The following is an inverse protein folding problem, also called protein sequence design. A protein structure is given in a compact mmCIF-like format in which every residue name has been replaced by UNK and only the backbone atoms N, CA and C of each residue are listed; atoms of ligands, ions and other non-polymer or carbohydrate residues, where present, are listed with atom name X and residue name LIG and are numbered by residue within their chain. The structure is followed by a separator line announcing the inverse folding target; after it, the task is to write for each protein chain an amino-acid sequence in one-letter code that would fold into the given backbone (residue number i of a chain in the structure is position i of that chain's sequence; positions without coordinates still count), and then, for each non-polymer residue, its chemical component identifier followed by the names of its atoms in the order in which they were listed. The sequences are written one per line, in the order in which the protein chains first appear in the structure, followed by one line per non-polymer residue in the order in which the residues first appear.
data_IF_897222142451
#
_entry.id   IF_897222142451
#
_cell.length_a   1.000
_cell.length_b   1.000
_cell.length_c   1.000
_cell.angle_alpha   90.00
_cell.angle_beta   90.00
_cell.angle_gamma   90.00
#
_symmetry.space_group_name_H-M   'P 1'
#
loop_
_entity.id
_entity.type
_entity.pdbx_description
1 polymer ?
#
# COMPACT_ATOMS: atom_id res chain seq x y z
N UNK A 1 3.71 -10.60 25.56
CA UNK A 1 5.48 -10.41 25.80
C UNK A 1 5.38 -9.17 26.00
N UNK A 2 5.32 -8.94 27.25
CA UNK A 2 5.18 -7.29 27.99
C UNK A 2 6.27 -6.74 28.64
N UNK A 3 7.37 -6.46 28.34
CA UNK A 3 8.41 -5.97 28.60
C UNK A 3 8.74 -4.71 27.69
N UNK A 4 9.29 -3.74 27.70
CA UNK A 4 9.77 -2.48 27.13
C UNK A 4 10.96 -2.74 26.52
N UNK A 5 11.88 -4.19 27.27
CA UNK A 5 13.20 -4.50 26.32
C UNK A 5 13.07 -5.88 26.65
N UNK A 6 13.44 -6.58 26.03
CA UNK A 6 13.71 -8.23 25.82
C UNK A 6 14.91 -8.63 25.54
N UNK A 7 15.64 -9.22 26.23
CA UNK A 7 16.89 -9.84 26.06
C UNK A 7 16.92 -11.33 25.46
N UNK A 8 17.26 -11.94 24.04
CA UNK A 8 17.65 -13.05 23.85
C UNK A 8 18.85 -13.44 23.97
N UNK A 9 19.48 -14.79 23.56
CA UNK A 9 20.38 -15.56 24.05
C UNK A 9 21.33 -14.88 22.77
N UNK A 10 22.85 -15.07 23.08
CA UNK A 10 23.95 -14.68 22.03
C UNK A 10 24.15 -15.26 20.99
N UNK A 11 24.29 -15.11 19.99
CA UNK A 11 24.40 -15.79 18.69
C UNK A 11 25.94 -15.34 18.42
N UNK A 12 27.06 -16.22 17.34
CA UNK A 12 27.74 -15.97 17.15
C UNK A 12 27.51 -15.75 15.33
N UNK A 13 28.12 -15.19 14.91
CA UNK A 13 28.01 -14.52 13.31
C UNK A 13 29.43 -15.39 12.71
N UNK A 14 29.12 -15.41 10.94
CA UNK A 14 30.66 -15.29 10.65
C UNK A 14 31.69 -14.60 10.67
N UNK A 15 33.13 -14.84 11.01
CA UNK A 15 34.16 -13.86 11.07
C UNK A 15 34.21 -14.03 12.67
N UNK A 16 33.65 -14.58 13.46
CA UNK A 16 34.00 -14.82 14.26
C UNK A 16 33.31 -13.47 15.91
N UNK A 17 32.51 -13.21 15.07
CA UNK A 17 31.71 -11.95 15.69
C UNK A 17 30.48 -12.43 16.83
N UNK A 18 30.73 -12.12 17.93
CA UNK A 18 29.28 -12.56 18.88
C UNK A 18 28.69 -11.18 18.92
N UNK A 19 27.00 -11.07 18.91
CA UNK A 19 26.34 -9.92 19.42
C UNK A 19 25.06 -10.47 20.29
N UNK A 20 24.40 -10.33 20.87
CA UNK A 20 23.49 -9.85 21.82
C UNK A 20 21.99 -9.21 21.52
N UNK A 21 20.80 -10.29 20.52
CA UNK A 21 19.61 -9.51 20.33
C UNK A 21 19.19 -9.01 21.62
N UNK A 22 18.78 -7.75 21.42
CA UNK A 22 17.56 -7.14 22.63
C UNK A 22 16.38 -6.41 21.53
N UNK A 23 15.39 -6.71 21.84
CA UNK A 23 14.20 -5.94 21.19
C UNK A 23 13.85 -5.34 22.68
N UNK A 24 13.39 -3.98 22.00
CA UNK A 24 12.83 -2.82 22.65
C UNK A 24 11.80 -2.16 21.95
N UNK A 25 11.04 -1.53 22.91
CA UNK A 25 9.86 -0.83 22.69
C UNK A 25 9.92 0.66 23.36
N UNK A 26 10.62 1.09 22.60
CA UNK A 26 11.47 2.65 22.76
C UNK A 26 10.43 3.66 23.09
N UNK A 27 8.93 3.69 22.38
CA UNK A 27 7.93 4.96 23.32
C UNK A 27 7.39 4.19 24.45
N UNK A 28 7.14 3.02 24.83
CA UNK A 28 7.11 2.40 26.57
C UNK A 28 8.65 2.42 27.56
N UNK A 29 9.65 2.92 26.50
CA UNK A 29 10.75 2.69 27.48
C UNK A 29 10.92 3.97 28.04
N UNK A 30 10.59 5.22 27.10
CA UNK A 30 10.62 6.33 27.64
C UNK A 30 9.65 6.73 28.44
N UNK A 31 8.23 6.45 28.75
CA UNK A 31 7.37 6.44 29.37
C UNK A 31 7.07 5.81 30.91
N UNK A 32 8.32 4.76 31.16
CA UNK A 32 8.36 4.26 32.26
C UNK A 32 9.11 5.29 33.37
N UNK A 33 8.78 5.26 34.60
CA UNK A 33 9.85 6.03 35.24
C UNK A 33 11.05 5.28 36.10
N UNK A 34 10.46 4.37 36.06
CA UNK A 34 12.54 3.33 36.09
C UNK A 34 12.26 2.57 35.13
N UNK A 35 12.52 3.02 34.03
CA UNK A 35 12.74 1.87 32.44
C UNK A 35 14.18 1.57 32.88
N UNK A 36 14.41 -0.12 32.17
CA UNK A 36 15.66 -0.67 32.65
C UNK A 36 16.56 -0.29 31.51
N UNK A 37 17.65 -0.13 31.91
CA UNK A 37 18.74 -0.03 31.11
C UNK A 37 19.05 -0.75 29.88
N UNK A 38 18.62 -0.20 28.59
CA UNK A 38 19.02 -1.42 27.51
C UNK A 38 20.47 -2.17 27.80
N UNK A 39 21.63 -0.73 27.30
CA UNK A 39 23.23 -1.35 27.63
C UNK A 39 23.31 -0.76 28.74
N UNK A 40 24.24 -1.94 29.56
CA UNK A 40 24.74 -1.51 30.74
C UNK A 40 25.83 -0.46 30.92
N UNK A 41 25.59 0.67 31.89
CA UNK A 41 26.26 1.96 31.67
C UNK A 41 26.02 2.92 30.78
N UNK A 42 25.37 2.84 29.73
CA UNK A 42 25.07 3.84 29.13
C UNK A 42 23.83 3.89 29.23
N UNK A 43 23.43 5.83 28.81
CA UNK A 43 22.15 5.89 28.56
C UNK A 43 21.25 5.70 27.71
N UNK A 44 19.95 5.50 28.30
CA UNK A 44 19.10 5.04 26.94
C UNK A 44 18.85 5.69 26.01
N UNK A 45 18.96 7.03 26.19
CA UNK A 45 18.57 8.05 24.95
C UNK A 45 19.57 8.38 24.14
N UNK A 46 21.29 7.54 24.58
CA UNK A 46 22.30 7.28 23.67
C UNK A 46 22.24 6.30 22.85
N UNK A 47 21.60 4.99 23.17
CA UNK A 47 21.14 3.78 22.51
C UNK A 47 20.01 4.77 21.04
N UNK A 48 19.14 5.24 21.55
CA UNK A 48 18.16 5.50 20.65
C UNK A 48 18.74 6.29 19.57
N UNK A 49 19.98 7.41 19.92
CA UNK A 49 20.20 8.17 19.00
C UNK A 49 21.41 7.58 18.17
N UNK A 50 21.90 5.89 18.49
CA UNK A 50 22.65 5.96 17.77
C UNK A 50 22.26 4.81 16.19
N UNK A 51 20.68 4.05 17.00
CA UNK A 51 19.80 3.29 16.31
C UNK A 51 19.54 4.14 15.56
N UNK A 52 19.04 5.82 15.48
CA UNK A 52 18.61 6.48 14.28
C UNK A 52 19.32 7.15 13.45
N UNK A 53 20.40 6.84 13.93
CA UNK A 53 22.03 7.24 13.21
C UNK A 53 22.47 6.10 12.09
N UNK A 54 22.01 4.71 12.66
CA UNK A 54 22.58 4.22 12.20
C UNK A 54 21.50 3.08 11.07
N UNK A 55 20.52 3.60 11.07
CA UNK A 55 19.17 3.67 10.21
C UNK A 55 19.29 4.72 9.09
N UNK A 56 19.65 5.63 9.53
CA UNK A 56 19.34 7.47 8.85
C UNK A 56 20.50 6.83 7.99
N UNK A 57 22.02 6.23 8.48
CA UNK A 57 23.34 6.17 7.25
C UNK A 57 22.90 5.04 6.70
N UNK A 58 22.13 4.43 6.63
CA UNK A 58 22.39 2.55 6.09
C UNK A 58 20.97 3.05 5.23
N UNK A 59 19.92 3.57 5.29
CA UNK A 59 18.74 3.52 4.29
C UNK A 59 19.01 5.07 3.82
N UNK A 60 19.22 4.99 2.49
CA UNK A 60 18.67 6.12 1.60
C UNK A 60 17.53 6.73 1.00
N UNK A 61 17.25 8.18 1.15
CA UNK A 61 16.36 8.72 1.23
C UNK A 61 15.12 8.63 2.45
N UNK A 62 15.31 8.42 3.65
CA UNK A 62 14.58 8.91 5.02
C UNK A 62 15.37 9.37 5.83
N UNK A 63 14.16 10.84 5.73
CA UNK A 63 15.09 11.79 6.83
C UNK A 63 15.28 11.11 7.88
N UNK A 64 16.29 11.73 9.33
CA UNK A 64 16.59 11.26 10.40
C UNK A 64 15.39 11.80 11.91
N UNK A 65 14.42 12.56 11.00
CA UNK A 65 13.15 12.87 11.61
C UNK A 65 12.47 12.16 11.70
N UNK A 66 12.29 11.21 9.90
CA UNK A 66 10.79 10.27 9.76
C UNK A 66 11.55 8.72 10.54
N UNK A 67 12.62 8.45 10.33
CA UNK A 67 13.37 7.14 11.33
C UNK A 67 13.36 7.71 12.75
N UNK A 68 13.70 8.60 13.37
CA UNK A 68 13.18 9.00 15.12
C UNK A 68 11.89 8.50 14.86
N UNK A 69 10.59 9.25 14.06
CA UNK A 69 9.33 8.92 14.24
C UNK A 69 8.81 7.51 14.26
N UNK A 70 9.54 6.74 13.65
CA UNK A 70 9.16 5.33 13.31
C UNK A 70 9.97 4.54 14.40
N UNK A 71 11.04 4.89 14.86
CA UNK A 71 11.76 4.27 15.70
C UNK A 71 10.43 4.18 17.45
N UNK A 72 10.19 5.50 16.96
CA UNK A 72 9.52 5.72 18.52
C UNK A 72 7.77 5.75 18.44
N UNK A 73 7.61 5.18 17.00
CA UNK A 73 6.18 5.36 17.28
C UNK A 73 5.47 3.84 17.96
N UNK A 74 3.83 4.71 18.36
CA UNK A 74 3.58 3.62 19.62
C UNK A 74 3.44 2.31 19.08
N UNK A 75 3.93 1.16 19.29
CA UNK A 75 3.44 -0.12 18.89
C UNK A 75 4.54 -0.62 18.42
N UNK A 76 5.71 -0.05 17.83
CA UNK A 76 6.52 -0.31 17.04
C UNK A 76 7.71 -1.00 18.14
N UNK A 77 8.45 -1.89 17.52
CA UNK A 77 9.37 -2.83 18.63
C UNK A 77 10.63 -2.26 17.32
N UNK A 78 11.90 -2.27 18.03
CA UNK A 78 12.89 -2.39 17.58
C UNK A 78 14.12 -3.67 17.64
N UNK A 79 14.53 -4.38 17.46
CA UNK A 79 15.71 -5.60 17.32
C UNK A 79 17.10 -4.68 17.31
N UNK A 80 17.69 -4.59 18.40
CA UNK A 80 18.78 -4.23 18.25
C UNK A 80 20.13 -5.23 18.43
N UNK A 81 21.04 -5.24 17.90
CA UNK A 81 22.19 -6.25 17.83
C UNK A 81 23.55 -5.77 18.49
N UNK A 82 23.75 -5.78 19.58
CA UNK A 82 24.83 -5.19 20.34
C UNK A 82 26.06 -6.46 20.84
N UNK A 83 27.14 -5.77 20.11
CA UNK A 83 28.38 -6.42 20.69
C UNK A 83 28.60 -6.21 22.24
N UNK A 84 29.40 -7.35 23.13
CA UNK A 84 30.37 -7.21 24.25
C UNK A 84 31.08 -5.87 24.36
N UNK A 85 32.00 -5.54 24.88
CA UNK A 85 32.43 -3.81 25.02
C UNK A 85 33.98 -4.76 25.20
N UNK A 86 33.93 -5.98 25.29
CA UNK A 86 35.25 -6.69 25.20
C UNK A 86 35.73 -6.99 24.11
N UNK A 87 34.87 -7.95 23.38
CA UNK A 87 35.15 -8.05 22.02
C UNK A 87 34.97 -6.66 20.40
N UNK A 88 34.80 -5.17 21.37
CA UNK A 88 34.96 -4.79 20.32
C UNK A 88 36.19 -3.85 20.91
N UNK A 89 37.19 -3.90 21.76
CA UNK A 89 38.41 -3.51 22.08
C UNK A 89 39.51 -4.63 21.79
N UNK A 90 39.25 -5.91 21.56
CA UNK A 90 39.84 -6.90 20.87
C UNK A 90 40.11 -6.67 19.45
N UNK A 91 38.84 -6.27 18.65
CA UNK A 91 38.93 -5.99 17.35
C UNK A 91 39.87 -5.36 17.12
N UNK A 92 39.53 -3.41 17.84
CA UNK A 92 40.72 -2.66 17.82
C UNK A 92 42.27 -3.00 17.92
N UNK A 93 42.55 -3.38 19.47
CA UNK A 93 44.02 -4.07 19.07
C UNK A 93 44.34 -5.10 18.43
N UNK A 94 43.46 -5.80 17.46
CA UNK A 94 43.97 -6.40 16.31
C UNK A 94 44.27 -5.53 15.14
N UNK A 95 43.54 -4.29 15.09
CA UNK A 95 43.33 -3.17 13.59
C UNK A 95 45.10 -2.53 13.44
N UNK A 96 45.45 -2.24 14.75
CA UNK A 96 46.46 -1.36 15.46
C UNK A 96 47.66 -2.09 14.62
N UNK A 97 47.99 -3.27 14.84
CA UNK A 97 48.87 -3.61 14.05
C UNK A 97 49.03 -4.61 12.43
N UNK A 98 48.04 -3.77 11.88
CA UNK A 98 48.03 -4.38 10.47
C UNK A 98 47.70 -3.08 9.53
N UNK A 99 47.78 -1.53 10.22
CA UNK A 99 47.98 0.01 9.30
C UNK A 99 49.19 0.48 9.37
N UNK A 100 50.23 -0.05 8.73
CA UNK A 100 51.19 1.18 8.04
C UNK A 100 50.27 1.76 6.73
N UNK A 101 50.31 2.86 7.04
CA UNK A 101 49.90 4.21 6.28
C UNK A 101 48.75 4.71 5.66
N UNK A 102 48.29 5.34 5.79
CA UNK A 102 47.95 6.31 4.40
C UNK A 102 47.27 7.68 5.37
N UNK A 103 47.74 8.64 4.96
CA UNK A 103 47.89 10.39 5.77
C UNK A 103 46.50 11.10 5.62
N UNK A 104 45.58 11.23 6.73
CA UNK A 104 44.52 12.07 6.38
C UNK A 104 44.82 13.81 6.75
N UNK A 105 44.41 14.28 5.69
CA UNK A 105 44.51 15.63 5.44
C UNK A 105 43.71 16.29 6.26
N UNK A 106 43.40 17.57 7.03
CA UNK A 106 41.91 18.29 7.75
C UNK A 106 41.35 18.56 6.42
N UNK A 107 39.93 18.58 6.32
CA UNK A 107 38.95 19.54 5.96
C UNK A 107 38.31 20.63 6.48
N UNK A 108 38.44 21.59 6.09
CA UNK A 108 37.93 22.34 7.10
C UNK A 108 36.67 23.16 6.26
N UNK A 109 35.32 23.49 6.78
CA UNK A 109 34.54 23.73 5.95
C UNK A 109 33.28 24.48 7.00
N UNK A 110 32.98 26.03 6.73
CA UNK A 110 32.51 27.05 8.00
C UNK A 110 31.09 27.16 6.96
N UNK A 111 30.42 27.13 7.51
CA UNK A 111 28.63 27.68 7.74
C UNK A 111 28.05 27.27 5.73
N UNK A 112 26.69 26.71 5.83
CA UNK A 112 25.02 26.93 6.84
C UNK A 112 24.17 26.35 6.29
N UNK A 113 23.58 26.09 7.03
CA UNK A 113 22.03 25.47 7.21
C UNK A 113 21.25 24.08 8.22
N UNK A 114 20.39 24.76 8.87
CA UNK A 114 20.44 23.92 10.41
C UNK A 114 19.39 22.73 10.24
N UNK A 115 18.86 22.32 8.57
CA UNK A 115 18.85 20.79 9.13
C UNK A 115 19.54 19.91 8.10
N UNK A 116 20.35 20.21 7.28
CA UNK A 116 21.33 19.51 6.59
C UNK A 116 22.63 19.79 7.43
N UNK A 117 22.71 20.04 8.82
CA UNK A 117 23.81 19.92 9.87
C UNK A 117 23.23 18.58 10.57
N UNK A 118 22.19 18.13 10.92
CA UNK A 118 21.33 17.23 11.63
C UNK A 118 22.12 15.91 11.21
N UNK A 119 21.70 14.96 9.70
CA UNK A 119 22.08 14.43 8.65
C UNK A 119 23.50 14.36 8.72
N UNK A 120 24.09 15.75 8.67
CA UNK A 120 25.57 15.22 8.88
C UNK A 120 26.38 14.67 10.13
N UNK A 121 25.61 15.31 10.90
CA UNK A 121 25.95 15.09 12.80
C UNK A 121 25.71 13.78 13.00
N UNK A 122 24.50 12.80 12.31
CA UNK A 122 24.37 11.75 12.65
C UNK A 122 25.35 10.57 11.11
N UNK A 123 25.53 11.01 10.36
CA UNK A 123 26.67 9.82 9.22
C UNK A 123 27.65 10.05 9.52
N UNK A 124 28.15 11.30 10.90
CA UNK A 124 29.68 11.40 10.90
C UNK A 124 30.03 10.07 12.26
N UNK A 125 28.87 9.63 12.94
CA UNK A 125 28.81 8.14 13.73
C UNK A 125 29.30 6.92 13.14
N UNK A 126 28.45 6.88 11.81
CA UNK A 126 29.22 5.45 11.46
C UNK A 126 29.69 5.76 9.90
N UNK A 127 30.14 6.95 9.62
CA UNK A 127 31.04 7.29 8.62
C UNK A 127 32.42 5.97 8.82
N UNK A 128 32.55 5.21 8.07
CA UNK A 128 33.64 4.32 8.17
C UNK A 128 34.67 4.29 6.65
N UNK A 129 34.27 5.33 5.92
CA UNK A 129 35.06 5.47 4.59
C UNK A 129 34.07 5.97 4.17
N UNK A 130 35.35 7.24 3.34
CA UNK A 130 34.72 8.31 2.06
C UNK A 130 34.11 7.88 0.91
N UNK A 131 32.61 8.84 0.44
CA UNK A 131 32.27 9.33 -0.65
C UNK A 131 30.43 9.84 -0.51
N UNK A 132 30.46 10.94 -0.77
CA UNK A 132 29.31 11.92 -1.48
C UNK A 132 28.17 12.04 -1.23
N UNK A 133 27.20 12.53 -0.47
CA UNK A 133 26.25 13.36 -0.38
C UNK A 133 25.57 14.09 -1.62
N UNK A 134 24.55 12.86 -2.09
CA UNK A 134 23.05 13.39 -3.09
C UNK A 134 22.23 14.71 -1.58
N UNK A 135 21.66 15.41 -2.55
CA UNK A 135 20.65 16.41 -1.73
C UNK A 135 19.19 16.08 -1.69
N UNK A 136 18.19 16.03 -0.93
CA UNK A 136 17.13 15.45 -1.19
C UNK A 136 16.29 16.23 -0.07
N UNK A 137 15.46 17.42 -0.64
CA UNK A 137 14.96 18.33 0.25
C UNK A 137 13.19 18.24 0.08
N UNK A 138 12.97 18.13 1.34
CA UNK A 138 10.94 17.62 1.55
C UNK A 138 11.21 19.09 2.56
N UNK A 139 9.13 19.39 2.69
CA UNK A 139 8.71 20.62 3.71
C UNK A 139 8.12 19.88 4.60
N UNK A 140 7.93 20.75 5.79
CA UNK A 140 7.19 20.63 6.89
C UNK A 140 6.14 21.29 7.34
N UNK A 141 5.02 20.23 7.23
CA UNK A 141 4.07 20.66 7.91
C UNK A 141 3.83 19.66 9.54
N UNK A 142 3.79 20.86 10.24
CA UNK A 142 3.45 21.10 11.26
C UNK A 142 2.41 20.53 12.28
N UNK A 143 2.05 19.61 13.14
CA UNK A 143 1.12 19.68 13.96
C UNK A 143 1.26 19.34 14.93
N UNK A 144 1.17 20.39 16.07
CA UNK A 144 0.71 19.93 17.64
C UNK A 144 0.31 18.65 18.42
N UNK A 145 0.98 17.93 18.83
CA UNK A 145 0.24 17.93 20.76
C UNK A 145 0.63 16.76 21.57
N UNK A 146 1.38 17.64 22.49
CA UNK A 146 1.72 16.99 23.91
C UNK A 146 2.38 15.83 24.26
N UNK A 147 3.27 15.52 25.37
CA UNK A 147 3.92 14.93 25.98
C UNK A 147 4.54 13.34 25.16
N UNK A 148 5.01 13.74 24.10
CA UNK A 148 5.56 12.15 23.32
C UNK A 148 7.25 12.74 23.43
N UNK A 149 7.97 11.97 23.06
CA UNK A 149 9.50 11.95 23.25
C UNK A 149 9.90 12.76 21.76
N UNK A 150 9.74 13.85 22.17
CA UNK A 150 9.64 14.66 20.96
C UNK A 150 11.02 14.97 19.93
N UNK A 151 10.77 15.19 18.83
CA UNK A 151 12.45 15.24 17.67
C UNK A 151 13.01 16.99 18.97
N UNK A 152 12.41 17.44 18.94
CA UNK A 152 13.53 18.19 19.97
C UNK A 152 14.10 17.75 20.82
N UNK A 153 13.19 16.86 21.81
CA UNK A 153 14.00 16.03 22.86
C UNK A 153 15.26 15.25 22.44
N UNK A 154 15.18 14.63 21.43
CA UNK A 154 16.12 13.69 20.85
C UNK A 154 17.01 14.37 20.26
N UNK A 155 16.73 16.18 19.87
CA UNK A 155 18.24 16.93 19.44
C UNK A 155 18.50 17.09 20.35
N UNK A 156 17.96 17.46 21.56
CA UNK A 156 18.81 18.08 22.71
C UNK A 156 20.17 16.80 23.30
N UNK A 157 21.10 17.36 23.26
CA UNK A 157 22.23 16.83 23.74
C UNK A 157 22.86 15.69 22.72
N UNK A 158 22.32 15.83 21.07
CA UNK A 158 22.86 15.14 19.66
C UNK A 158 24.56 15.78 19.45
N UNK A 159 24.55 16.74 19.52
CA UNK A 159 25.79 17.01 19.35
C UNK A 159 26.82 16.83 20.43
N UNK A 160 26.47 17.17 21.53
CA UNK A 160 27.51 15.86 22.64
C UNK A 160 27.65 15.16 22.27
N UNK A 161 26.73 14.16 21.95
CA UNK A 161 26.74 12.69 22.03
C UNK A 161 27.79 11.91 20.76
N UNK A 162 27.94 13.36 19.81
CA UNK A 162 28.71 13.21 18.32
C UNK A 162 29.72 13.54 18.56
N UNK A 163 30.00 14.47 19.42
CA UNK A 163 31.17 14.99 19.96
C UNK A 163 32.46 14.07 20.78
N UNK A 164 31.35 13.67 21.69
CA UNK A 164 31.65 12.22 22.50
C UNK A 164 32.10 11.49 21.77
N UNK A 165 31.67 10.63 20.64
CA UNK A 165 31.89 9.90 19.52
C UNK A 165 33.06 10.04 18.87
N UNK A 166 33.46 11.65 18.29
CA UNK A 166 34.05 12.09 17.16
C UNK A 166 35.43 12.05 18.40
N UNK A 167 35.66 12.36 20.23
CA UNK A 167 36.37 12.37 20.65
C UNK A 167 37.13 10.64 21.04
N UNK A 168 35.99 9.81 21.03
CA UNK A 168 36.39 8.18 21.38
C UNK A 168 37.09 7.96 19.92
N UNK A 169 37.07 8.31 18.93
CA UNK A 169 37.66 8.47 17.12
C UNK A 169 39.15 8.67 17.11
N UNK A 170 39.37 9.61 17.74
CA UNK A 170 40.15 10.47 17.81
C UNK A 170 41.01 9.84 18.59
N UNK A 171 40.61 9.24 19.84
CA UNK A 171 41.40 8.38 20.68
C UNK A 171 41.96 7.27 20.48
N UNK A 172 40.82 6.56 19.88
CA UNK A 172 41.46 5.48 18.97
C UNK A 172 42.36 5.54 17.94
N UNK A 173 42.72 6.90 17.04
CA UNK A 173 43.67 6.77 16.40
C UNK A 173 45.16 7.51 16.72
N UNK A 174 45.04 7.91 18.00
CA UNK A 174 46.38 8.29 18.39
C UNK A 174 46.74 6.94 19.36
N UNK A 175 46.04 6.24 20.01
CA UNK A 175 46.73 5.17 21.22
C UNK A 175 46.66 4.10 20.12
N UNK A 176 46.06 3.60 19.00
CA UNK A 176 46.67 2.91 17.92
C UNK A 176 48.11 2.56 18.12
N UNK A 177 48.81 3.97 18.11
CA UNK A 177 50.39 3.63 17.69
C UNK A 177 50.96 3.17 18.81
N UNK A 178 50.10 3.46 20.28
CA UNK A 178 50.90 2.89 21.31
C UNK A 178 50.69 1.58 22.05
N UNK A 179 49.66 1.07 21.13
CA UNK A 179 49.38 -0.45 21.57
C UNK A 179 48.04 -0.55 23.19
N UNK A 180 47.97 0.21 23.37
CA UNK A 180 46.69 0.46 24.38
C UNK A 180 45.60 1.57 23.99
N UNK A 181 44.50 0.87 24.09
CA UNK A 181 43.39 1.42 23.93
C UNK A 181 42.52 1.10 25.18
N UNK A 182 42.55 2.23 26.05
CA UNK A 182 41.19 2.21 26.67
C UNK A 182 39.86 2.06 26.72
N UNK A 183 39.43 1.14 27.66
CA UNK A 183 37.77 1.27 27.65
C UNK A 183 36.96 2.20 27.23
N UNK A 184 37.40 3.47 27.88
CA UNK A 184 36.49 4.48 27.24
C UNK A 184 37.04 5.50 25.65
N UNK A 185 37.51 4.74 25.10
CA UNK A 185 37.33 4.42 24.02
C UNK A 185 36.25 3.79 22.70
N UNK A 186 35.68 3.04 24.01
CA UNK A 186 34.28 2.76 23.13
C UNK A 186 33.18 3.20 23.56
N UNK A 187 32.32 3.50 22.31
CA UNK A 187 30.71 4.05 22.81
C UNK A 187 30.10 3.51 22.01
N UNK A 188 28.64 3.49 22.70
CA UNK A 188 27.44 2.81 21.94
C UNK A 188 28.09 2.92 20.56
N UNK A 189 28.24 3.70 19.76
CA UNK A 189 28.47 3.55 18.00
C UNK A 189 28.76 2.43 17.65
N UNK A 190 29.59 1.84 18.73
CA UNK A 190 31.38 0.48 18.82
C UNK A 190 30.35 -0.53 18.94
N UNK A 191 29.10 -0.14 19.67
CA UNK A 191 28.62 -1.72 20.48
C UNK A 191 27.59 -2.05 19.44
N UNK A 192 26.65 -1.40 18.49
CA UNK A 192 25.79 -1.34 17.96
C UNK A 192 25.88 -2.11 16.53
N UNK A 193 25.52 -3.09 16.04
CA UNK A 193 25.60 -3.49 14.36
C UNK A 193 24.71 -3.54 13.46
N UNK A 194 23.86 -3.52 13.68
CA UNK A 194 21.98 -3.76 13.32
C UNK A 194 21.01 -3.13 14.01
N UNK A 195 19.95 -2.43 13.35
CA UNK A 195 18.67 -2.41 13.34
C UNK A 195 17.73 -2.96 12.83
N UNK A 196 16.86 -3.33 13.63
CA UNK A 196 15.46 -3.38 12.49
C UNK A 196 13.96 -3.10 13.26
N UNK A 197 13.38 -2.31 12.51
CA UNK A 197 12.24 -1.85 13.22
C UNK A 197 11.00 -2.70 12.68
N UNK A 198 9.95 -3.10 13.53
CA UNK A 198 8.81 -3.84 13.26
C UNK A 198 7.70 -3.56 13.94
N UNK A 199 6.48 -3.31 13.86
CA UNK A 199 4.91 -3.73 14.34
C UNK A 199 4.06 -4.57 13.62
N UNK A 200 2.95 -5.00 14.82
CA UNK A 200 2.31 -5.79 14.34
C UNK A 200 0.65 -5.12 14.34
N UNK A 201 -0.10 -5.05 13.26
CA UNK A 201 -0.89 -4.32 12.69
C UNK A 201 -1.92 -5.45 12.31
N UNK A 202 -3.65 -5.58 13.08
CA UNK A 202 -4.46 -6.27 12.58
C UNK A 202 -5.11 -5.52 11.31
N UNK A 203 -5.44 -6.05 10.44
CA UNK A 203 -5.65 -5.46 9.39
C UNK A 203 -7.68 -5.63 9.12
N UNK A 204 -7.78 -4.84 8.18
CA UNK A 204 -9.77 -4.74 7.91
C UNK A 204 -9.96 -5.67 8.37
N UNK A 205 -9.26 -6.92 7.63
CA UNK A 205 -9.81 -8.09 7.33
C UNK A 205 -10.08 -9.29 8.52
N UNK A 206 -9.15 -8.56 9.44
CA UNK A 206 -8.94 -9.72 10.61
C UNK A 206 -7.78 -10.10 10.69
N UNK A 207 -7.02 -10.48 9.52
CA UNK A 207 -5.49 -10.96 9.79
C UNK A 207 -4.64 -10.14 10.49
N UNK A 208 -3.78 -10.86 11.30
CA UNK A 208 -2.69 -10.22 12.74
C UNK A 208 -1.21 -9.86 11.45
N UNK A 209 -0.86 -9.11 10.82
CA UNK A 209 0.60 -8.37 9.89
C UNK A 209 1.58 -8.66 10.91
N UNK A 210 2.93 -8.72 10.77
CA UNK A 210 4.03 -8.27 10.94
C UNK A 210 4.53 -7.29 10.28
N UNK A 211 4.48 -6.06 10.08
CA UNK A 211 5.20 -5.35 8.97
C UNK A 211 6.65 -4.87 9.16
N UNK A 212 7.69 -5.44 8.56
CA UNK A 212 8.98 -4.79 8.65
C UNK A 212 8.80 -3.28 8.29
N UNK A 213 9.33 -2.06 8.63
CA UNK A 213 9.25 -0.58 8.97
C UNK A 213 10.79 -0.13 8.15
N UNK A 214 11.82 -0.84 9.09
CA UNK A 214 13.00 -0.47 8.59
C UNK A 214 14.21 -1.64 9.02
N UNK A 215 15.15 -1.62 8.47
CA UNK A 215 16.50 -2.70 9.03
C UNK A 215 17.51 -2.13 8.08
N UNK A 216 18.47 -2.16 8.92
CA UNK A 216 20.18 -1.77 8.12
C UNK A 216 21.16 -2.89 9.61
N UNK A 217 21.95 -2.63 8.75
CA UNK A 217 22.97 -3.46 9.41
C UNK A 217 24.31 -2.79 8.83
N UNK A 218 25.14 -2.42 9.47
CA UNK A 218 26.12 -1.41 9.55
C UNK A 218 27.29 -2.26 8.55
N UNK A 219 27.94 -0.92 7.46
CA UNK A 219 28.15 -1.59 6.12
C UNK A 219 29.83 -2.45 6.38
N UNK A 220 30.23 -2.17 7.35
CA UNK A 220 31.45 -2.64 7.47
C UNK A 220 31.05 -4.68 8.30
N UNK A 221 29.93 -4.60 8.80
CA UNK A 221 29.80 -5.83 8.94
C UNK A 221 28.39 -6.18 8.51
N UNK A 222 28.21 -6.16 6.60
CA UNK A 222 27.29 -6.35 5.92
C UNK A 222 28.19 -7.92 5.67
N UNK A 223 26.66 -8.94 4.58
CA UNK A 223 27.49 -9.69 4.67
C UNK A 223 27.97 -11.40 5.33
N UNK A 224 27.93 -10.71 6.66
CA UNK A 224 28.21 -11.57 7.68
C UNK A 224 27.28 -12.35 8.09
N UNK A 225 26.02 -12.31 7.79
CA UNK A 225 24.66 -13.46 8.38
C UNK A 225 23.84 -12.47 9.26
N UNK A 226 24.28 -11.59 9.70
CA UNK A 226 23.17 -10.55 10.32
C UNK A 226 21.92 -10.31 10.08
N UNK A 227 21.64 -9.67 8.77
CA UNK A 227 20.37 -9.48 8.17
C UNK A 227 19.74 -10.51 7.94
N UNK A 228 20.26 -11.74 7.85
CA UNK A 228 19.65 -13.09 7.60
C UNK A 228 18.94 -13.59 9.01
N UNK A 229 19.77 -12.99 9.96
CA UNK A 229 19.25 -13.38 11.23
C UNK A 229 18.16 -12.91 11.72
N UNK A 230 18.32 -11.77 11.68
CA UNK A 230 17.22 -10.43 12.03
C UNK A 230 15.84 -10.94 11.04
N UNK A 231 16.01 -11.22 10.09
CA UNK A 231 15.02 -11.80 9.42
C UNK A 231 14.40 -13.34 9.43
N UNK A 232 15.15 -14.35 10.28
CA UNK A 232 14.56 -15.41 11.16
C UNK A 232 14.09 -15.27 12.28
N UNK A 233 14.59 -13.88 13.22
CA UNK A 233 14.06 -14.04 14.27
C UNK A 233 12.73 -13.11 13.49
N UNK A 234 12.44 -12.47 13.03
CA UNK A 234 11.11 -11.76 12.73
C UNK A 234 10.15 -13.50 12.05
N UNK A 235 10.61 -14.28 11.14
CA UNK A 235 9.64 -15.00 11.03
C UNK A 235 9.36 -16.31 12.19
N UNK A 236 10.64 -16.64 13.29
CA UNK A 236 10.21 -16.87 14.67
C UNK A 236 9.09 -16.60 15.48
N UNK A 237 7.61 -16.85 15.10
CA UNK A 237 6.36 -16.95 16.19
C UNK A 237 6.54 -16.41 17.56
N UNK A 238 7.63 -17.68 18.13
CA UNK A 238 7.52 -17.44 19.71
C UNK A 238 8.48 -15.93 20.20
N UNK A 239 8.91 -15.76 18.96
CA UNK A 239 9.82 -14.49 19.31
C UNK A 239 9.21 -12.91 19.17
N UNK A 240 8.28 -12.87 18.00
CA UNK A 240 7.47 -11.76 17.60
C UNK A 240 6.51 -11.35 18.65
N UNK A 241 5.52 -12.70 18.52
CA UNK A 241 4.24 -12.99 18.69
C UNK A 241 3.99 -13.79 17.53
N UNK A 242 2.29 -14.29 17.30
CA UNK A 242 1.09 -15.13 16.46
C UNK A 242 1.33 -14.22 15.65
N UNK A 243 1.42 -13.84 14.13
CA UNK A 243 0.86 -13.55 12.97
C UNK A 243 0.96 -14.46 11.59
N UNK A 244 0.13 -13.84 11.01
CA UNK A 244 -0.44 -14.56 9.50
C UNK A 244 0.39 -14.07 8.42
N UNK A 245 1.02 -12.65 8.62
CA UNK A 245 1.85 -12.41 7.50
C UNK A 245 2.98 -11.90 8.02
N UNK A 246 4.23 -11.93 7.37
CA UNK A 246 5.19 -10.80 7.85
C UNK A 246 5.07 -10.39 6.19
N UNK A 247 5.19 -8.87 6.28
CA UNK A 247 5.29 -7.64 5.22
C UNK A 247 6.18 -6.86 5.45
N UNK A 248 7.06 -6.36 4.06
CA UNK A 248 8.17 -5.52 4.07
C UNK A 248 7.83 -4.55 2.90
N UNK A 249 7.75 -3.43 3.23
CA UNK A 249 8.80 -2.13 1.56
C UNK A 249 9.92 -2.69 1.16
N UNK A 250 10.32 -3.00 0.23
CA UNK A 250 11.58 -3.33 0.07
C UNK A 250 12.16 -2.69 -1.08
N UNK A 251 13.39 -2.12 -1.38
CA UNK A 251 13.97 -1.45 -2.11
C UNK A 251 14.33 -2.19 -3.47
N UNK A 252 14.57 -1.52 -4.61
CA UNK A 252 14.57 -2.97 -5.46
C UNK A 252 16.26 -3.18 -5.43
N UNK A 253 17.11 -2.57 -4.64
CA UNK A 253 18.45 -3.04 -4.23
C UNK A 253 18.07 -4.44 -3.03
N UNK A 254 17.49 -4.64 -2.46
CA UNK A 254 17.20 -5.59 -1.39
C UNK A 254 16.10 -6.61 -1.97
N UNK A 255 15.46 -6.48 -2.90
CA UNK A 255 14.37 -7.45 -3.39
C UNK A 255 14.95 -8.92 -3.51
N UNK A 256 16.60 -9.11 -4.12
CA UNK A 256 17.14 -10.18 -4.30
C UNK A 256 17.64 -11.04 -2.65
N UNK A 257 17.54 -10.04 -1.37
CA UNK A 257 18.34 -10.65 -0.30
C UNK A 257 16.76 -10.83 0.18
N UNK A 258 15.37 -10.21 0.33
CA UNK A 258 14.39 -10.58 0.64
C UNK A 258 13.57 -12.31 -0.11
N UNK A 259 14.01 -12.17 -1.26
CA UNK A 259 13.76 -13.40 -1.76
C UNK A 259 14.54 -14.97 -1.71
N UNK A 260 15.29 -14.63 -0.75
CA UNK A 260 16.41 -15.73 -0.46
C UNK A 260 15.49 -16.02 0.75
N UNK A 261 14.98 -15.18 1.48
CA UNK A 261 14.12 -15.47 2.71
C UNK A 261 12.78 -15.85 2.80
N UNK A 262 12.67 -15.97 1.40
CA UNK A 262 11.14 -16.45 1.07
C UNK A 262 9.51 -15.71 1.38
N UNK A 263 10.82 -14.29 1.26
CA UNK A 263 9.45 -13.38 0.75
C UNK A 263 9.02 -13.58 -1.25
N UNK A 264 7.96 -12.81 -1.25
CA UNK A 264 7.43 -13.28 -2.52
C UNK A 264 6.80 -11.87 -3.03
N UNK A 265 7.18 -11.33 -4.39
CA UNK A 265 6.73 -10.21 -4.81
C UNK A 265 5.71 -10.58 -5.82
N UNK A 266 4.64 -11.15 -5.06
CA UNK A 266 3.76 -12.06 -6.14
C UNK A 266 2.68 -10.62 -5.95
N UNK A 267 2.10 -10.00 -7.12
CA UNK A 267 1.56 -9.07 -6.89
C UNK A 267 -0.10 -9.03 -6.53
N UNK A 268 -0.66 -10.32 -6.53
CA UNK A 268 -2.27 -10.90 -6.53
C UNK A 268 -1.93 -10.98 -5.07
N UNK A 269 -1.21 -11.64 -4.06
CA UNK A 269 -1.28 -12.11 -3.16
C UNK A 269 -0.80 -10.96 -2.21
N UNK A 270 0.39 -10.37 -2.50
CA UNK A 270 0.56 -8.75 -2.20
C UNK A 270 -0.63 -8.03 -1.93
N UNK A 271 -1.03 -7.84 -3.00
CA UNK A 271 -3.17 -6.79 -3.19
C UNK A 271 -3.95 -7.18 -1.68
N UNK A 272 -3.46 -8.01 -1.17
CA UNK A 272 -4.21 -8.80 0.15
C UNK A 272 -3.50 -7.63 1.51
N UNK A 273 -2.53 -7.45 0.75
CA UNK A 273 -1.86 -6.32 1.98
C UNK A 273 -1.66 -4.58 1.59
N UNK A 274 -2.25 -4.34 0.35
CA UNK A 274 -2.61 -3.11 -0.04
C UNK A 274 -3.05 -2.00 1.12
N UNK A 275 -3.48 -1.99 2.29
CA UNK A 275 -4.09 -1.35 3.29
C UNK A 275 -2.68 -0.92 3.83
N UNK A 276 -1.43 -1.70 3.92
CA UNK A 276 -0.34 -1.15 4.23
C UNK A 276 0.82 -0.51 3.32
N UNK A 277 -0.08 -0.40 2.19
CA UNK A 277 0.85 0.39 1.49
C UNK A 277 1.19 1.67 1.90
N UNK A 278 2.13 1.73 2.17
CA UNK A 278 2.60 3.55 2.44
C UNK A 278 3.70 3.99 1.42
N UNK A 279 4.13 5.33 1.44
CA UNK A 279 4.51 6.30 0.46
C UNK A 279 5.69 6.33 0.40
N UNK A 280 6.33 5.10 0.22
CA UNK A 280 7.66 4.51 -0.40
C UNK A 280 7.68 4.29 -1.74
N UNK A 281 8.29 5.60 -2.20
CA UNK A 281 9.09 5.91 -3.35
C UNK A 281 9.79 4.73 -3.84
N UNK A 282 9.98 3.81 -5.23
CA UNK A 282 10.68 2.94 -5.40
C UNK A 282 10.90 1.66 -4.75
N UNK A 283 9.72 1.19 -4.23
CA UNK A 283 10.05 0.03 -3.39
C UNK A 283 9.30 -1.04 -3.55
N UNK A 284 9.24 -2.32 -3.01
CA UNK A 284 8.54 -3.25 -3.62
C UNK A 284 7.96 -3.72 -2.58
N UNK A 285 6.33 -3.72 -2.48
CA UNK A 285 5.75 -4.90 -0.86
C UNK A 285 6.10 -6.31 -1.31
N UNK A 286 6.90 -6.77 -0.31
CA UNK A 286 6.93 -8.47 -0.64
C UNK A 286 6.13 -9.07 1.24
N UNK A 287 5.79 -10.02 0.62
CA UNK A 287 5.30 -10.73 1.85
C UNK A 287 5.85 -11.93 1.95
N UNK A 288 5.95 -12.70 3.16
CA UNK A 288 5.99 -14.16 3.77
C UNK A 288 4.96 -14.42 4.12
N UNK A 289 4.51 -15.79 3.98
CA UNK A 289 3.40 -16.55 4.60
C UNK A 289 3.86 -17.64 5.50
N UNK A 290 4.34 -17.52 7.04
CA UNK A 290 4.55 -18.89 8.02
C UNK A 290 3.93 -20.03 7.83
N UNK A 291 4.94 -21.24 7.71
CA UNK A 291 3.72 -22.77 7.66
C UNK A 291 2.64 -22.67 8.69
N UNK A 292 1.85 -23.61 7.96
CA UNK A 292 0.83 -23.73 9.04
C UNK A 292 0.72 -24.69 10.46
N UNK A 293 2.46 -24.89 10.06
CA UNK A 293 3.00 -26.06 11.57
C UNK A 293 3.91 -25.12 12.67
N UNK A 294 3.29 -24.00 12.70
CA UNK A 294 4.57 -22.77 13.92
C UNK A 294 3.72 -24.25 15.12
N UNK A 295 3.07 -24.21 15.75
CA UNK A 295 2.42 -25.79 16.58
C UNK A 295 3.23 -26.80 16.39
N UNK A 296 4.35 -27.32 17.48
CA UNK A 296 5.02 -28.41 17.33
C UNK A 296 4.11 -29.97 17.45
N UNK A 297 3.09 -30.03 18.05
CA UNK A 297 2.14 -30.61 18.46
C UNK A 297 1.43 -31.47 17.50
N UNK A 298 1.97 -31.22 15.81
CA UNK A 298 1.07 -31.47 14.31
C UNK A 298 1.94 -32.56 13.64
N UNK A 299 3.35 -32.27 14.13
CA UNK A 299 4.65 -33.32 13.17
C UNK A 299 4.56 -34.87 13.51
N UNK A 300 4.06 -35.55 12.17
CA UNK A 300 3.81 -36.84 12.39
C UNK A 300 4.82 -37.01 11.67
N UNK A 301 6.46 -37.52 12.68
CA UNK A 301 8.02 -37.88 11.81
C UNK A 301 7.96 -39.21 11.33
N UNK A 302 6.50 -39.87 10.64
CA UNK A 302 6.74 -40.90 9.90
C UNK A 302 5.80 -40.47 8.27
N UNK A 303 5.71 -39.47 8.52
CA UNK A 303 4.89 -38.68 7.41
C UNK A 303 6.35 -38.23 6.17
N UNK A 304 6.30 -39.52 4.96
CA UNK A 304 7.21 -38.58 3.79
C UNK A 304 6.22 -38.73 2.47
N UNK A 305 6.40 -37.20 2.18
CA UNK A 305 5.68 -36.75 1.23
C UNK A 305 6.27 -36.60 -0.26
N UNK A 306 6.64 -36.72 -1.09
CA UNK A 306 7.11 -36.68 -2.03
C UNK A 306 7.33 -34.81 -2.55
N UNK A 307 8.36 -34.21 -2.51
CA UNK A 307 8.44 -32.38 -2.77
C UNK A 307 7.35 -32.01 -3.59
N UNK A 308 8.61 -32.86 -4.71
CA UNK A 308 8.05 -32.88 -6.23
C UNK A 308 6.08 -32.80 -6.57
N UNK A 309 5.96 -34.00 -5.87
CA UNK A 309 4.68 -33.88 -6.44
C UNK A 309 3.76 -32.98 -6.09
N UNK A 310 4.09 -32.82 -4.42
CA UNK A 310 3.28 -32.08 -3.86
C UNK A 310 3.23 -30.21 -4.81
N UNK A 311 4.92 -29.69 -5.14
CA UNK A 311 4.83 -28.98 -5.61
C UNK A 311 4.01 -28.78 -7.58
N UNK A 312 4.21 -30.03 -7.78
CA UNK A 312 3.01 -30.11 -8.94
C UNK A 312 1.91 -29.94 -8.92
N UNK A 313 1.70 -30.73 -7.55
CA UNK A 313 -0.07 -30.34 -7.37
C UNK A 313 -0.52 -28.42 -6.95
N UNK A 314 0.22 -28.29 -6.20
CA UNK A 314 -0.08 -27.02 -5.89
C UNK A 314 -0.01 -26.23 -7.21
N UNK A 315 0.78 -26.68 -8.15
CA UNK A 315 1.25 -25.32 -8.96
C UNK A 315 -0.35 -25.85 -10.29
N UNK A 316 -0.26 -26.90 -9.90
CA UNK A 316 -1.78 -27.19 -10.59
C UNK A 316 -3.07 -26.56 -10.45
N UNK A 317 -3.38 -26.77 -9.10
CA UNK A 317 -4.11 -25.92 -8.35
C UNK A 317 -4.02 -24.31 -8.73
N UNK A 318 -2.43 -24.09 -8.71
CA UNK A 318 -2.93 -22.62 -8.90
C UNK A 318 -2.85 -22.07 -10.48
N UNK A 319 -2.79 -22.68 -11.30
CA UNK A 319 -3.23 -22.87 -12.57
C UNK A 319 -5.01 -22.95 -12.76
N UNK A 320 -5.46 -23.93 -12.14
CA UNK A 320 -6.87 -23.96 -12.04
C UNK A 320 -7.72 -23.10 -11.09
N UNK A 321 -7.59 -22.39 -10.11
CA UNK A 321 -7.71 -21.41 -9.60
C UNK A 321 -7.62 -19.89 -11.02
N UNK A 322 -6.46 -19.70 -11.43
CA UNK A 322 -6.42 -18.90 -12.35
C UNK A 322 -7.31 -18.79 -13.36
N UNK A 323 -7.50 -19.99 -14.42
CA UNK A 323 -8.62 -20.33 -15.02
C UNK A 323 -9.90 -19.90 -14.70
N UNK A 324 -10.40 -20.20 -13.36
CA UNK A 324 -11.69 -20.04 -12.65
C UNK A 324 -11.91 -18.49 -12.59
N UNK A 325 -10.88 -17.95 -11.72
CA UNK A 325 -10.92 -16.36 -11.77
C UNK A 325 -11.27 -15.63 -13.44
N UNK A 326 -10.32 -16.18 -14.75
CA UNK A 326 -10.72 -15.38 -15.43
C UNK A 326 -11.96 -15.71 -16.01
N UNK A 327 -12.62 -16.96 -16.11
CA UNK A 327 -13.97 -17.22 -16.31
C UNK A 327 -15.03 -16.54 -15.69
N UNK A 328 -14.56 -16.43 -14.34
CA UNK A 328 -15.92 -15.39 -13.93
C UNK A 328 -15.46 -13.93 -13.80
N UNK A 329 -14.28 -13.37 -13.71
CA UNK A 329 -14.20 -11.83 -14.70
C UNK A 329 -14.83 -11.73 -16.27
N UNK A 330 -14.34 -12.92 -17.22
CA UNK A 330 -15.38 -12.52 -18.12
C UNK A 330 -16.97 -12.86 -18.63
N UNK A 331 -17.67 -13.44 -17.41
CA UNK A 331 -19.39 -13.82 -16.87
C UNK A 331 -19.52 -11.76 -16.35
N UNK A 332 -19.02 -11.77 -15.37
CA UNK A 332 -19.04 -10.36 -15.06
C UNK A 332 -18.98 -9.32 -15.85
N UNK A 333 -18.14 -9.24 -16.74
CA UNK A 333 -17.94 -7.95 -17.41
C UNK A 333 -18.81 -7.98 -18.85
N UNK A 334 -19.51 -9.69 -18.77
CA UNK A 334 -20.27 -9.83 -19.83
C UNK A 334 -21.88 -9.01 -19.48
N UNK A 335 -21.86 -9.35 -18.17
CA UNK A 335 -23.22 -9.01 -17.28
C UNK A 335 -23.07 -7.66 -17.10
N UNK A 336 -22.28 -7.00 -17.08
CA UNK A 336 -22.11 -5.60 -16.75
C UNK A 336 -22.61 -5.09 -18.32
N UNK A 337 -21.90 -5.13 -19.18
CA UNK A 337 -22.07 -4.86 -20.73
C UNK A 337 -23.73 -5.01 -20.51
N UNK A 338 -24.36 -6.23 -20.46
CA UNK A 338 -25.55 -6.48 -21.28
C UNK A 338 -26.75 -5.61 -20.29
N UNK A 339 -25.85 -5.40 -19.01
CA UNK A 339 -27.21 -4.49 -17.96
C UNK A 339 -26.94 -2.69 -18.50
N UNK A 340 -25.77 -2.53 -18.87
CA UNK A 340 -25.80 -1.13 -19.75
C UNK A 340 -26.60 -1.28 -21.02
N UNK A 341 -26.51 -2.26 -22.18
CA UNK A 341 -27.20 -2.16 -23.15
C UNK A 341 -28.79 -2.38 -23.15
N UNK A 342 -29.39 -2.92 -21.67
CA UNK A 342 -30.50 -3.12 -21.28
C UNK A 342 -31.26 -2.21 -20.87
N UNK A 343 -30.62 -1.14 -20.18
CA UNK A 343 -30.68 -0.08 -19.68
C UNK A 343 -31.01 0.98 -20.78
N UNK A 344 -29.81 1.15 -22.08
CA UNK A 344 -30.10 2.10 -22.97
C UNK A 344 -31.10 0.99 -23.92
N UNK A 345 -31.88 0.46 -24.14
CA UNK A 345 -32.59 0.14 -24.64
C UNK A 345 -34.08 0.21 -23.46
N UNK A 346 -34.16 0.39 -22.43
CA UNK A 346 -35.05 0.64 -22.08
C UNK A 346 -35.50 1.95 -21.61
N UNK A 347 -34.45 2.79 -21.75
CA UNK A 347 -34.64 4.52 -22.37
C UNK A 347 -35.12 4.36 -22.99
N UNK A 348 -34.84 4.38 -24.64
CA UNK A 348 -35.31 4.17 -25.82
C UNK A 348 -37.09 3.56 -25.56
N UNK A 349 -37.30 2.61 -25.41
CA UNK A 349 -38.42 1.88 -25.08
C UNK A 349 -40.10 2.81 -24.16
N UNK A 350 -39.01 3.66 -23.07
CA UNK A 350 -39.63 4.51 -21.84
C UNK A 350 -40.27 6.02 -22.67
N UNK A 351 -39.45 6.12 -23.65
CA UNK A 351 -38.91 7.41 -25.09
C UNK A 351 -40.32 7.19 -25.78
N UNK A 352 -40.81 5.81 -26.05
CA UNK A 352 -41.47 5.76 -27.74
C UNK A 352 -43.15 5.21 -26.19
N UNK A 353 -43.15 5.01 -25.47
CA UNK A 353 -43.98 4.74 -24.81
C UNK A 353 -44.97 6.15 -24.40
N UNK A 354 -44.42 7.37 -23.86
CA UNK A 354 -44.43 8.50 -23.89
C UNK A 354 -44.59 8.70 -25.20
N UNK A 355 -43.88 8.90 -26.15
CA UNK A 355 -44.56 9.36 -27.87
C UNK A 355 -46.10 8.82 -27.99
N UNK A 356 -46.15 7.63 -28.16
CA UNK A 356 -47.57 6.90 -28.11
C UNK A 356 -48.72 7.18 -26.72
N UNK A 357 -48.66 7.75 -25.61
CA UNK A 357 -49.37 8.75 -24.73
C UNK A 357 -49.96 9.82 -25.68
N UNK A 358 -48.59 10.59 -25.47
CA UNK A 358 -48.84 12.22 -26.15
C UNK A 358 -49.74 11.89 -27.44
N UNK A 359 -49.59 10.75 -28.35
CA UNK A 359 -50.40 10.28 -29.77
C UNK A 359 -51.81 10.25 -28.93
N UNK A 360 -52.00 9.01 -28.69
CA UNK A 360 -53.49 8.76 -27.43
C UNK A 360 -53.98 10.31 -26.56
N UNK A 361 -53.35 10.85 -26.42
CA UNK A 361 -53.85 12.16 -25.45
C UNK A 361 -54.72 13.18 -26.70
N UNK A 362 -53.60 12.92 -27.93
CA UNK A 362 -54.12 14.06 -28.88
C UNK A 362 -55.14 13.53 -29.76
N UNK A 363 -55.53 12.08 -30.00
CA UNK A 363 -56.60 11.88 -30.70
C UNK A 363 -57.67 11.34 -29.93
N UNK A 364 -57.62 11.31 -28.56
CA UNK A 364 -58.76 11.71 -27.31
C UNK A 364 -59.38 12.98 -27.86
N UNK A 365 -58.51 14.08 -27.33
CA UNK A 365 -58.37 15.39 -27.47
C UNK A 365 -59.43 15.80 -28.95
N UNK A 366 -58.93 15.21 -29.88
CA UNK A 366 -59.81 15.42 -31.31
C UNK A 366 -61.06 14.62 -31.52
N UNK A 367 -61.44 13.73 -30.88
CA UNK A 367 -62.40 12.65 -30.97
C UNK A 367 -63.66 13.20 -29.71
N UNK A 368 -62.97 14.23 -28.91
CA UNK A 368 -63.99 14.77 -27.70
C UNK A 368 -64.43 16.43 -28.36
N UNK A 369 -63.48 16.94 -29.84
CA UNK A 369 -63.88 17.78 -30.62
C UNK A 369 -65.18 17.74 -31.39
N UNK A 370 -64.72 16.61 -32.01
CA UNK A 370 -66.02 16.03 -33.30
C UNK A 370 -67.00 15.75 -32.24
N UNK A 371 -66.97 15.01 -31.30
CA UNK A 371 -68.25 14.25 -30.42
C UNK A 371 -68.87 15.99 -29.70
N UNK A 372 -68.41 17.01 -29.55
CA UNK A 372 -68.87 18.15 -29.10
C UNK A 372 -69.55 18.96 -30.01
N UNK A 373 -68.70 18.93 -31.48
CA UNK A 373 -69.34 19.61 -32.55
C UNK A 373 -70.52 19.08 -32.81
N UNK A 374 -70.39 17.62 -33.28
CA UNK A 374 -71.86 16.80 -33.38
C UNK A 374 -72.81 17.19 -32.70
N UNK A 375 -72.65 17.39 -30.67
CA UNK A 375 -73.41 17.70 -30.12
C UNK A 375 -74.08 18.90 -30.43
N UNK A 376 -73.36 19.70 -30.60
CA UNK A 376 -73.62 21.32 -30.97
C UNK A 376 -74.44 21.31 -32.14
N UNK A 377 -74.01 20.51 -33.29
CA UNK A 377 -75.01 20.20 -34.79
C UNK A 377 -76.76 19.75 -33.87
N UNK A 378 -76.25 18.70 -33.22
CA UNK A 378 -77.75 17.81 -33.05
C UNK A 378 -78.33 19.30 -32.41
N UNK A 379 -77.88 20.13 -31.34
CA UNK A 379 -78.30 21.30 -30.84
C UNK A 379 -79.24 22.46 -31.64
N UNK A 380 -78.10 22.43 -32.69
CA UNK A 380 -78.77 23.38 -33.35
C UNK A 380 -79.95 23.39 -34.64
N UNK A 381 -79.40 22.01 -34.84
CA UNK A 381 -80.95 21.25 -35.85
C UNK A 381 -82.23 21.18 -35.01
N UNK A 382 -81.98 20.32 -33.78
CA UNK A 382 -83.42 20.55 -32.99
C UNK A 382 -84.02 22.16 -32.43
N UNK A 383 -82.82 23.01 -32.26
CA UNK A 383 -83.49 24.69 -32.13
C UNK A 383 -84.30 24.92 -33.68
N UNK A 384 -83.79 24.19 -34.68
CA UNK A 384 -84.61 24.87 -36.06
C UNK A 384 -85.43 24.24 -36.25
N UNK A 385 -85.66 22.94 -35.62
CA UNK A 385 -87.01 22.45 -35.93
C UNK A 385 -88.31 22.91 -34.77
N UNK A 386 -87.93 23.46 -33.46
CA UNK A 386 -88.54 24.27 -32.82
C UNK A 386 -89.10 25.69 -33.17
N UNK A 387 -88.06 26.28 -34.02
CA UNK A 387 -88.14 27.70 -34.92
C UNK A 387 -89.30 27.30 -35.68
N UNK A 388 -89.05 26.38 -36.70
CA UNK A 388 -89.65 26.08 -38.21
C UNK A 388 -90.86 25.91 -37.46
N UNK A 389 -91.37 25.47 -35.94
CA UNK A 389 -92.92 25.36 -35.70
C UNK A 389 -93.45 26.63 -35.40
N UNK A 390 -92.86 27.79 -35.25
CA UNK A 390 -93.18 28.79 -34.57
C UNK A 390 -93.46 29.99 -35.99
N UNK A 391 -93.46 29.30 -37.33
CA UNK A 391 -93.71 30.38 -38.73
C UNK A 391 -94.05 29.29 -39.62
N UNK A 392 -95.33 28.57 -39.91
CA UNK A 392 -95.63 28.15 -40.87
C UNK A 392 -97.35 28.60 -40.90
N UNK A 393 -97.82 29.71 -40.99
CA UNK A 393 -99.29 30.10 -41.28
C UNK A 393 -98.87 30.52 -42.72
N UNK A 394 -99.76 30.06 -43.61
CA UNK A 394 -99.73 30.02 -45.19
C UNK A 394 -98.42 30.74 -45.69
N UNK A 395 -98.28 30.36 -47.37
CA UNK A 395 -99.03 30.51 -48.36
C UNK A 395 -98.13 29.84 -49.82
N UNK A 396 -99.11 29.54 -50.55
CA UNK A 396 -98.87 28.54 -51.80
C UNK A 396 -97.37 29.15 -52.54
N UNK A 397 -96.78 28.30 -53.29
CA UNK A 397 -96.58 27.96 -55.36
C UNK A 397 -95.56 27.18 -55.65
N UNK A 398 -95.50 26.18 -56.46
CA UNK A 398 -95.30 25.80 -57.29
C UNK A 398 -93.64 26.14 -57.98
N UNK A 399 -92.75 25.58 -58.72
CA UNK A 399 -92.78 25.11 -59.53
C UNK A 399 -91.00 24.54 -59.83
N UNK A 400 -90.90 23.15 -60.82
CA UNK A 400 -89.78 22.85 -61.91
C UNK A 400 -88.00 23.12 -61.16
N UNK A 401 -87.82 21.99 -61.69
CA UNK A 401 -86.58 21.60 -63.01
C UNK A 401 -84.98 22.04 -62.25
N UNK A 402 -84.31 20.75 -62.64
CA UNK A 402 -83.96 20.40 -63.44
C UNK A 402 -82.20 19.62 -63.30
N UNK A 403 -81.53 18.89 -63.09
CA UNK A 403 -80.24 18.14 -63.90
C UNK A 403 -79.26 18.76 -62.93
N UNK A 404 -77.95 18.42 -62.93
CA UNK A 404 -76.86 17.40 -63.53
C UNK A 404 -76.09 16.65 -62.57
N UNK A 405 -76.17 14.94 -63.15
CA UNK A 405 -75.06 14.38 -62.62
C UNK A 405 -74.06 14.80 -63.72
N UNK A 406 -72.38 14.85 -63.57
CA UNK A 406 -71.72 13.41 -63.53
C UNK A 406 -70.48 13.22 -63.12
N UNK A 407 -69.96 12.18 -62.99
CA UNK A 407 -68.22 12.00 -63.75
C UNK A 407 -67.36 12.20 -62.33
N UNK A 408 -66.15 11.46 -62.79
CA UNK A 408 -65.11 10.93 -63.06
C UNK A 408 -64.47 9.81 -62.07
N UNK A 409 -64.14 8.56 -62.28
CA UNK A 409 -62.74 7.87 -62.81
C UNK A 409 -61.49 8.28 -62.40
N UNK A 410 -60.63 7.76 -61.90
CA UNK A 410 -59.53 7.00 -62.18
C UNK A 410 -59.27 5.69 -60.80
N UNK A 411 -58.93 4.62 -61.28
CA UNK A 411 -57.73 4.20 -61.86
C UNK A 411 -56.35 4.28 -61.24
N UNK A 412 -55.61 3.70 -60.61
CA UNK A 412 -54.58 2.30 -60.97
C UNK A 412 -53.94 2.29 -60.08
N UNK A 413 -53.28 0.96 -59.29
CA UNK A 413 -52.54 -0.49 -59.93
C UNK A 413 -51.50 -0.42 -58.97
N UNK A 414 -51.18 -2.03 -58.50
CA UNK A 414 -50.50 -2.35 -58.68
C UNK A 414 -48.50 -2.24 -57.97
N UNK A 415 -47.82 -2.47 -57.15
CA UNK A 415 -47.77 -3.89 -57.13
C UNK A 415 -46.36 -3.86 -56.18
N UNK A 416 -46.31 -4.66 -55.45
CA UNK A 416 -44.45 -5.48 -54.81
C UNK A 416 -43.77 -3.91 -54.33
N UNK A 417 -42.66 -4.72 -53.34
CA UNK A 417 -42.06 -5.95 -52.60
C UNK A 417 -41.84 -5.79 -51.73
N UNK A 418 -41.71 -7.19 -51.12
CA UNK A 418 -40.21 -7.57 -49.44
C UNK A 418 -39.09 -6.85 -49.98
N UNK A 419 -38.30 -6.99 -48.66
CA UNK A 419 -36.89 -7.63 -48.79
C UNK A 419 -36.75 -8.52 -47.33
N UNK A 420 -36.66 -9.73 -47.35
CA UNK A 420 -35.81 -10.65 -47.13
C UNK A 420 -34.50 -10.44 -46.01
N UNK A 421 -34.63 -11.40 -44.88
CA UNK A 421 -33.36 -11.54 -44.26
C UNK A 421 -32.35 -11.78 -45.01
N UNK A 422 -30.96 -11.63 -44.30
CA UNK A 422 -29.82 -12.40 -44.51
C UNK A 422 -28.92 -12.64 -43.78
N UNK A 423 -28.87 -13.37 -43.44
CA UNK A 423 -27.87 -14.28 -41.64
C UNK A 423 -26.57 -14.61 -42.99
N UNK A 424 -26.06 -14.53 -41.97
CA UNK A 424 -24.35 -14.97 -42.88
C UNK A 424 -23.70 -16.04 -41.94
N UNK A 425 -23.84 -17.14 -42.44
CA UNK A 425 -22.37 -18.06 -41.61
C UNK A 425 -21.60 -18.60 -43.11
N UNK A 426 -20.30 -18.94 -42.80
CA UNK A 426 -19.81 -18.47 -43.64
C UNK A 426 -18.31 -19.00 -43.45
N UNK A 427 -17.69 -20.21 -43.24
CA UNK A 427 -16.68 -21.10 -42.74
C UNK A 427 -15.12 -20.63 -43.06
N UNK A 428 -14.23 -20.70 -42.79
CA UNK A 428 -12.92 -21.15 -42.16
C UNK A 428 -12.35 -21.25 -43.52
N UNK A 429 -10.62 -20.95 -42.90
CA UNK A 429 -9.56 -21.98 -43.89
C UNK A 429 -8.66 -20.90 -44.49
N UNK A 430 -7.06 -20.51 -43.50
CA UNK A 430 -5.82 -21.68 -44.16
C UNK A 430 -5.05 -21.89 -42.62
#
# INVERSE_FOLDING_TARGET
MDGCVVRLHDVCFNGGLSAHPIIINFYRLFQTRDAPAILPMIRNEDVLRAVVALLDTSLPDVGPRDVHETVHYPGMRTIILSRDHVDVLEDYRGRASGNKGTHLSPVSSKTTDRAESKHKLLTELYSDSEESSEETSEETLEEETSDRWSWERFCEGLQEFVDGARERKERRAVQGKDGKISPSAVGVESLIVAAACYEVKILSTGETVLQLSLLAVRKRYRHLGIGSYIIELLKTQSVVGRYDALVAHVDMGAIGFFKRHELTDDLLLNDKFKELNDDWTNSILMSYLPPFTTDLEMRNPLFSLSLQDLEMEMNMARSQALCAYQQQVVCVTRLLKEVKTLREQLGVQHEEVERLNCKVEHEKRKRQDIESRFLMYRLKSAQKLLDSNDSDSDDHKQTEQEDSNPGTQEQEGAQSEEPFLQTPEGAGGS
#
